data_IF_940712922082
#
_entry.id   IF_940712922082
#
_cell.length_a   1.000
_cell.length_b   1.000
_cell.length_c   1.000
_cell.angle_alpha   90.00
_cell.angle_beta   90.00
_cell.angle_gamma   90.00
#
_symmetry.space_group_name_H-M   'P 1'
#
loop_
_entity.id
_entity.type
_entity.pdbx_description
1 polymer ?
#
# COMPACT_ATOMS: atom_id res chain seq x y z
N UNK A 1 21.88 -25.62 49.15
CA UNK A 1 22.53 -25.31 48.03
C UNK A 1 22.11 -24.71 46.89
N UNK A 2 22.63 -23.52 47.01
CA UNK A 2 21.87 -22.96 45.75
C UNK A 2 22.86 -23.09 44.28
N UNK A 3 22.21 -23.47 42.92
CA UNK A 3 23.10 -24.35 42.03
C UNK A 3 23.43 -22.51 41.51
N UNK A 4 24.78 -22.18 41.46
CA UNK A 4 25.37 -21.32 40.58
C UNK A 4 25.81 -21.49 39.21
N UNK A 5 24.71 -21.12 38.26
CA UNK A 5 25.01 -21.28 37.16
C UNK A 5 26.53 -21.00 36.41
N UNK A 6 27.32 -21.23 35.48
CA UNK A 6 28.79 -20.92 35.56
C UNK A 6 28.56 -19.96 34.65
N UNK A 7 29.98 -19.36 34.71
CA UNK A 7 30.07 -18.14 33.80
C UNK A 7 30.62 -18.29 32.77
N UNK A 8 29.44 -18.92 31.60
CA UNK A 8 29.15 -18.99 30.07
C UNK A 8 28.67 -17.87 29.69
N UNK A 9 29.63 -16.71 29.34
CA UNK A 9 29.31 -15.38 29.06
C UNK A 9 28.07 -14.89 28.75
N UNK A 10 27.38 -14.05 29.17
CA UNK A 10 25.69 -13.65 28.24
C UNK A 10 26.30 -13.56 27.38
N UNK A 11 27.00 -13.25 26.55
CA UNK A 11 27.42 -13.50 25.15
C UNK A 11 27.03 -14.24 24.23
N UNK A 12 27.23 -15.50 24.98
CA UNK A 12 26.54 -17.04 24.04
C UNK A 12 25.08 -16.87 23.96
N UNK A 13 24.42 -16.44 25.56
CA UNK A 13 22.99 -16.32 25.93
C UNK A 13 22.37 -15.12 25.02
N UNK A 14 23.26 -13.95 24.66
CA UNK A 14 23.08 -13.15 23.72
C UNK A 14 22.50 -13.25 22.20
N UNK A 15 23.88 -13.87 21.98
CA UNK A 15 23.75 -15.22 20.51
C UNK A 15 22.54 -15.85 20.04
N UNK A 16 22.56 -16.61 20.94
CA UNK A 16 21.04 -17.12 20.77
C UNK A 16 20.05 -17.04 20.54
N UNK A 17 19.78 -15.38 21.80
CA UNK A 17 18.74 -14.70 21.52
C UNK A 17 18.68 -13.29 20.64
N UNK A 18 19.35 -13.97 19.16
CA UNK A 18 19.58 -12.65 18.04
C UNK A 18 18.62 -11.90 17.88
N UNK A 19 18.09 -11.15 18.84
CA UNK A 19 17.05 -9.54 18.63
C UNK A 19 16.85 -9.39 17.40
N UNK A 20 18.05 -9.47 17.04
CA UNK A 20 18.71 -8.96 15.31
C UNK A 20 17.47 -9.78 14.39
N UNK A 21 17.12 -10.83 14.83
CA UNK A 21 16.52 -11.88 13.72
C UNK A 21 14.83 -11.41 13.81
N UNK A 22 14.51 -11.09 14.88
CA UNK A 22 13.27 -10.49 15.23
C UNK A 22 12.61 -9.66 14.11
N UNK A 23 13.39 -8.61 13.54
CA UNK A 23 13.17 -7.59 12.18
C UNK A 23 12.99 -8.40 10.94
N UNK A 24 13.32 -9.92 10.92
CA UNK A 24 13.72 -10.45 9.77
C UNK A 24 12.52 -11.70 9.63
N UNK A 25 11.91 -11.42 10.85
CA UNK A 25 10.56 -12.65 10.95
C UNK A 25 9.85 -12.49 9.37
N UNK A 26 9.58 -13.74 8.92
CA UNK A 26 8.75 -14.08 7.94
C UNK A 26 7.53 -12.73 7.77
N UNK A 27 7.08 -13.05 9.37
CA UNK A 27 5.58 -12.30 9.96
C UNK A 27 5.83 -10.47 9.11
N UNK A 28 7.06 -9.51 9.31
CA UNK A 28 7.36 -8.60 9.20
C UNK A 28 7.79 -7.93 8.02
N UNK A 29 8.24 -9.42 6.98
CA UNK A 29 8.15 -9.00 5.75
C UNK A 29 6.76 -9.17 4.53
N UNK A 30 6.03 -10.53 5.08
CA UNK A 30 4.69 -10.26 4.67
C UNK A 30 3.64 -9.41 5.20
N UNK A 31 3.86 -8.64 6.44
CA UNK A 31 3.23 -7.60 6.42
C UNK A 31 3.57 -6.18 6.00
N UNK A 32 4.65 -5.97 5.66
CA UNK A 32 5.20 -4.93 4.77
C UNK A 32 4.62 -5.14 2.83
N UNK A 33 4.71 -6.54 2.76
CA UNK A 33 4.26 -6.77 1.21
C UNK A 33 2.61 -6.69 1.31
N UNK A 34 2.24 -7.10 2.21
CA UNK A 34 0.56 -7.37 2.46
C UNK A 34 -0.09 -5.99 2.31
N UNK A 35 0.72 -5.09 3.48
CA UNK A 35 0.19 -3.42 3.11
C UNK A 35 0.72 -2.87 2.07
N UNK A 36 1.58 -3.08 1.10
CA UNK A 36 1.93 -2.39 -0.33
C UNK A 36 0.85 -2.76 -1.20
N UNK A 37 0.49 -4.51 -1.17
CA UNK A 37 -0.28 -5.38 -1.82
C UNK A 37 -1.60 -4.09 -1.52
N UNK A 38 -2.22 -4.57 -0.66
CA UNK A 38 -3.84 -3.33 -0.47
C UNK A 38 -3.13 -2.19 -0.66
N UNK A 39 -2.91 -1.35 -0.63
CA UNK A 39 -2.63 -0.03 -0.76
C UNK A 39 -2.62 0.01 -2.22
N UNK A 40 -1.77 -0.74 -3.00
CA UNK A 40 -1.75 -0.41 -4.26
C UNK A 40 -3.15 -1.15 -5.48
N UNK A 41 -3.97 -2.33 -4.92
CA UNK A 41 -5.27 -2.65 -4.69
C UNK A 41 -6.50 -2.02 -4.57
N UNK A 42 -6.06 -0.74 -3.03
CA UNK A 42 -6.99 0.11 -3.07
C UNK A 42 -6.83 1.30 -4.48
N UNK A 43 -6.01 2.06 -4.09
CA UNK A 43 -5.81 2.65 -5.64
C UNK A 43 -5.85 2.53 -6.23
N UNK A 44 -5.97 1.31 -7.12
CA UNK A 44 -6.36 0.83 -8.68
C UNK A 44 -8.07 0.44 -8.18
N UNK A 45 -8.62 0.16 -7.55
CA UNK A 45 -10.07 0.40 -7.07
C UNK A 45 -10.35 2.27 -7.18
N UNK A 46 -9.56 2.98 -6.27
CA UNK A 46 -9.70 3.93 -6.27
C UNK A 46 -9.93 5.10 -8.14
N UNK A 47 -8.95 4.42 -9.02
CA UNK A 47 -8.59 4.76 -9.70
C UNK A 47 -9.65 4.05 -10.97
N UNK A 48 -10.24 2.88 -10.78
CA UNK A 48 -11.35 2.71 -11.56
C UNK A 48 -12.46 3.16 -11.47
N UNK A 49 -12.85 3.39 -10.54
CA UNK A 49 -13.84 4.04 -9.73
C UNK A 49 -14.19 5.58 -10.48
N UNK A 50 -13.02 6.42 -10.37
CA UNK A 50 -13.08 7.66 -11.27
C UNK A 50 -12.72 7.76 -12.43
N UNK A 51 -12.68 6.77 -13.47
CA UNK A 51 -12.70 6.61 -14.89
C UNK A 51 -14.41 6.04 -14.68
N UNK A 52 -15.19 4.96 -14.04
CA UNK A 52 -16.08 4.74 -14.11
C UNK A 52 -16.79 6.06 -14.21
N UNK A 53 -16.84 7.28 -12.98
CA UNK A 53 -17.62 8.33 -12.99
C UNK A 53 -17.17 9.27 -13.95
N UNK A 54 -16.15 9.51 -14.46
CA UNK A 54 -15.95 10.18 -15.93
C UNK A 54 -16.53 9.87 -16.98
N UNK A 55 -16.43 8.67 -17.73
CA UNK A 55 -17.30 7.73 -18.55
C UNK A 55 -18.98 8.15 -18.12
N UNK A 56 -19.49 7.92 -16.56
CA UNK A 56 -20.69 7.86 -16.49
C UNK A 56 -21.37 9.45 -16.93
N UNK A 57 -20.45 10.24 -16.64
CA UNK A 57 -20.79 11.37 -16.55
C UNK A 57 -20.59 12.01 -18.40
N UNK A 58 -19.84 11.71 -18.62
CA UNK A 58 -19.58 11.98 -20.30
C UNK A 58 -20.54 11.06 -21.16
N UNK A 59 -21.19 10.38 -20.92
CA UNK A 59 -22.46 9.58 -21.24
C UNK A 59 -23.29 9.97 -21.44
N UNK A 60 -23.73 10.96 -19.87
CA UNK A 60 -25.01 11.77 -19.91
C UNK A 60 -24.71 12.83 -20.35
N UNK A 61 -23.83 13.38 -21.09
CA UNK A 61 -23.78 14.30 -22.35
C UNK A 61 -22.94 16.30 -21.48
N UNK A 62 -22.43 15.55 -19.90
CA UNK A 62 -21.24 16.73 -19.39
C UNK A 62 -20.08 17.19 -20.05
N UNK A 63 -19.78 18.42 -20.88
CA UNK A 63 -18.63 18.69 -20.83
C UNK A 63 -17.19 18.09 -19.87
N UNK A 64 -16.13 18.27 -20.76
CA UNK A 64 -15.01 17.34 -20.34
C UNK A 64 -14.59 18.83 -18.77
N UNK A 65 -14.38 19.91 -19.12
CA UNK A 65 -14.21 20.79 -18.57
C UNK A 65 -15.17 20.72 -17.03
N UNK A 66 -16.43 20.22 -17.20
CA UNK A 66 -17.10 20.61 -16.21
C UNK A 66 -17.00 18.88 -15.32
N UNK A 67 -16.82 18.06 -16.20
CA UNK A 67 -16.60 17.21 -15.48
C UNK A 67 -15.09 17.12 -14.62
N UNK A 68 -14.11 17.57 -15.24
CA UNK A 68 -12.39 18.05 -14.55
C UNK A 68 -13.01 19.06 -13.55
N UNK A 69 -13.81 19.91 -13.33
CA UNK A 69 -14.35 21.24 -11.93
C UNK A 69 -15.06 19.62 -11.04
N UNK A 70 -15.72 19.39 -11.86
CA UNK A 70 -16.61 18.24 -10.45
C UNK A 70 -15.61 16.99 -9.60
N UNK A 71 -14.87 16.62 -10.63
CA UNK A 71 -13.47 15.67 -9.83
C UNK A 71 -12.27 16.36 -9.54
N UNK A 72 -12.48 17.75 -9.50
CA UNK A 72 -11.10 18.15 -8.50
C UNK A 72 -9.90 17.55 -9.94
N UNK A 73 -9.79 17.26 -10.81
CA UNK A 73 -9.01 16.66 -12.41
C UNK A 73 -8.75 17.63 -12.97
N UNK A 74 -7.99 17.39 -13.94
CA UNK A 74 -7.31 18.24 -15.57
C UNK A 74 -8.07 17.76 -16.06
N UNK A 75 -8.12 18.53 -17.38
CA UNK A 75 -9.49 18.32 -18.67
C UNK A 75 -8.20 17.10 -19.42
N UNK A 76 -6.83 17.19 -19.51
CA UNK A 76 -5.77 16.64 -19.71
C UNK A 76 -6.15 14.86 -19.57
N UNK A 77 -6.37 15.01 -17.36
CA UNK A 77 -6.86 13.54 -17.07
C UNK A 77 -8.61 13.15 -17.58
N UNK A 78 -8.87 13.41 -17.37
CA UNK A 78 -10.35 13.37 -18.19
C UNK A 78 -10.51 12.64 -19.78
N UNK A 79 -9.81 13.81 -20.73
CA UNK A 79 -9.83 13.29 -22.04
C UNK A 79 -8.73 11.99 -22.05
N UNK A 80 -7.76 11.88 -21.48
CA UNK A 80 -7.21 10.63 -21.48
C UNK A 80 -8.06 9.39 -21.00
N UNK A 81 -8.86 9.53 -20.18
CA UNK A 81 -9.54 8.41 -19.42
C UNK A 81 -10.82 8.01 -20.62
N UNK A 82 -11.42 9.03 -21.16
CA UNK A 82 -12.06 9.22 -22.36
C UNK A 82 -11.87 8.19 -22.92
N UNK A 83 -10.30 8.73 -23.97
CA UNK A 83 -9.94 7.83 -24.87
C UNK A 83 -8.95 6.24 -24.78
N UNK A 84 -8.83 6.14 -23.62
CA UNK A 84 -8.65 4.63 -23.24
C UNK A 84 -10.54 3.75 -22.58
N UNK A 85 -11.28 4.59 -23.20
CA UNK A 85 -12.26 3.52 -23.33
C UNK A 85 -12.30 2.99 -24.03
#
# INVERSE_FOLDING_TARGET
MVYKLPQKSREEIAAMFNLSDLNKTRVYQEIQAEVQAEAQAELQKAKQREKAAILRMFNRGLATEEIATFLDVSVAEVEANIAEA
#
